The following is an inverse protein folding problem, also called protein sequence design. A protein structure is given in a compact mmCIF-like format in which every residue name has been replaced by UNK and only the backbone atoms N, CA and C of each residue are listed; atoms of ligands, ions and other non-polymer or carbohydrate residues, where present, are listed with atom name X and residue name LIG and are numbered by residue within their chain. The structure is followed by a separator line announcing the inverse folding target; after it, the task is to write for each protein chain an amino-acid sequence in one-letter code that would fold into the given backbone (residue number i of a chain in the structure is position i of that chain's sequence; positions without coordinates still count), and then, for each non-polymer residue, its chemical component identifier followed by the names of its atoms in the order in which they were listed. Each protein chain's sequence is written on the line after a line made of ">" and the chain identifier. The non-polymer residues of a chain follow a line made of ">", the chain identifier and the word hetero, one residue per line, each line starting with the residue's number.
data_IF_401429803789
#
_entry.id   IF_401429803789
#
_cell.length_a   1.000
_cell.length_b   1.000
_cell.length_c   1.000
_cell.angle_alpha   90.00
_cell.angle_beta   90.00
_cell.angle_gamma   90.00
#
_symmetry.space_group_name_H-M   'P 1'
#
loop_
_entity.id
_entity.type
_entity.pdbx_description
1 polymer ?
#
# COMPACT_ATOMS: atom_id res chain seq x y z
N UNK A 1 -8.15 9.56 -3.92
CA UNK A 1 -8.83 8.23 -4.59
C UNK A 1 -8.81 7.06 -3.37
N UNK A 2 -9.52 6.02 -3.99
CA UNK A 2 -9.38 4.89 -2.87
C UNK A 2 -8.04 4.16 -2.61
N UNK A 3 -7.54 3.63 -1.37
CA UNK A 3 -6.22 2.58 -0.93
C UNK A 3 -6.38 1.53 -2.07
N UNK A 4 -7.00 0.91 -2.59
CA UNK A 4 -7.41 -0.25 -3.19
C UNK A 4 -7.01 -0.19 -4.81
N UNK A 5 -7.52 1.66 -5.27
CA UNK A 5 -6.72 1.96 -6.38
C UNK A 5 -5.28 2.08 -6.19
N UNK A 6 -5.08 2.84 -5.04
CA UNK A 6 -3.54 3.20 -5.53
C UNK A 6 -2.43 2.19 -5.18
N UNK A 7 -2.80 1.17 -4.52
CA UNK A 7 -2.17 0.20 -4.64
C UNK A 7 -1.87 -0.51 -5.87
N UNK A 8 -2.58 -0.37 -6.72
CA UNK A 8 -2.84 -0.94 -7.70
C UNK A 8 -1.77 -0.51 -9.16
N UNK A 9 -2.49 1.04 -8.61
CA UNK A 9 -1.53 1.90 -9.48
C UNK A 9 -0.24 2.38 -9.50
N UNK A 10 0.30 1.52 -8.07
CA UNK A 10 1.83 1.97 -8.34
C UNK A 10 2.41 1.04 -9.25
N UNK A 11 2.45 -0.01 -9.45
CA UNK A 11 3.00 -0.60 -11.10
C UNK A 11 2.99 -0.26 -12.18
N UNK A 12 2.35 1.16 -12.43
CA UNK A 12 2.54 2.37 -13.72
C UNK A 12 3.00 3.37 -12.98
N UNK A 13 3.52 3.67 -11.88
CA UNK A 13 4.07 4.96 -10.62
C UNK A 13 5.33 4.80 -10.95
N UNK A 14 6.39 5.74 -11.30
CA UNK A 14 7.43 5.84 -11.42
C UNK A 14 8.75 5.47 -10.25
N UNK A 15 9.40 4.85 -10.20
CA UNK A 15 10.72 4.77 -8.96
C UNK A 15 10.58 6.35 -8.39
N UNK A 16 10.47 5.53 -6.64
CA UNK A 16 10.49 6.85 -5.68
C UNK A 16 9.03 7.32 -5.29
N UNK A 17 7.91 6.59 -6.53
CA UNK A 17 6.70 7.10 -5.59
C UNK A 17 5.96 6.50 -4.18
N UNK A 18 5.32 6.95 -4.03
CA UNK A 18 4.89 7.15 -2.44
C UNK A 18 3.47 7.25 -2.22
N UNK A 19 2.87 6.32 -1.62
CA UNK A 19 1.37 6.15 -1.22
C UNK A 19 1.39 6.76 0.07
N UNK A 20 0.35 7.90 0.01
CA UNK A 20 -0.33 8.45 1.23
C UNK A 20 -1.46 7.86 1.57
N UNK A 21 -2.18 7.65 2.59
CA UNK A 21 -3.43 7.15 3.11
C UNK A 21 -3.68 7.64 4.13
N UNK A 22 -5.20 8.22 4.21
CA UNK A 22 -5.68 8.46 6.01
C UNK A 22 -6.41 7.17 6.75
N UNK A 23 -5.89 6.97 7.81
CA UNK A 23 -5.45 6.44 8.66
C UNK A 23 -7.49 5.98 9.28
N UNK A 24 -7.98 4.75 9.57
CA UNK A 24 -7.24 3.67 9.31
C UNK A 24 -6.93 2.94 7.82
N UNK A 25 -5.90 2.40 7.81
CA UNK A 25 -5.59 1.56 6.36
C UNK A 25 -6.13 0.60 5.86
N UNK A 26 -7.49 0.89 5.47
CA UNK A 26 -8.61 0.35 4.55
C UNK A 26 -8.46 0.53 3.36
N UNK A 27 -9.28 -0.48 3.06
CA UNK A 27 -9.59 -0.32 1.21
C UNK A 27 -10.32 0.86 0.78
N UNK A 28 -11.28 1.49 1.48
CA UNK A 28 -12.03 2.83 1.49
C UNK A 28 -11.21 3.78 1.35
N UNK A 29 -10.02 3.85 2.61
CA UNK A 29 -9.52 4.62 3.00
C UNK A 29 -9.04 5.78 1.71
N UNK A 30 -9.26 7.40 1.65
CA UNK A 30 -8.70 8.11 0.81
C UNK A 30 -7.31 7.87 0.77
N UNK A 31 -6.52 7.87 -0.65
CA UNK A 31 -5.17 7.97 -0.73
C UNK A 31 -4.72 8.46 -2.03
N UNK A 32 -3.37 9.21 -1.74
CA UNK A 32 -3.21 9.89 -2.71
C UNK A 32 -1.56 8.98 -3.30
N UNK A 33 -1.16 9.35 -4.35
CA UNK A 33 0.16 8.95 -4.79
C UNK A 33 1.18 10.80 -4.84
N UNK A 34 2.37 10.46 -4.22
CA UNK A 34 2.89 11.23 -3.99
C UNK A 34 5.06 11.07 -4.36
N UNK A 35 5.82 12.12 -4.04
CA UNK A 35 7.03 11.64 -3.88
C UNK A 35 7.38 12.09 -2.30
N UNK A 36 8.66 11.74 -2.07
CA UNK A 36 8.79 11.90 -0.51
C UNK A 36 10.17 13.15 -1.39
N UNK A 37 9.40 14.32 0.29
CA UNK A 37 10.27 15.19 0.11
C UNK A 37 12.40 14.90 0.05
N UNK A 38 13.01 15.93 -0.29
CA UNK A 38 14.56 15.61 -0.14
C UNK A 38 14.86 15.63 1.41
N UNK A 39 14.17 15.33 2.47
CA UNK A 39 14.22 14.98 3.91
C UNK A 39 13.50 13.66 3.94
N UNK A 40 13.46 13.30 3.11
CA UNK A 40 12.64 11.63 3.02
C UNK A 40 11.14 11.60 3.66
N UNK A 41 10.49 12.92 3.97
CA UNK A 41 9.07 12.96 4.36
C UNK A 41 7.92 12.67 3.77
N UNK A 42 6.84 12.71 4.14
CA UNK A 42 6.02 13.12 2.72
C UNK A 42 5.62 14.23 3.26
N UNK A 43 5.14 15.29 1.44
CA UNK A 43 4.78 16.91 1.67
C UNK A 43 4.18 17.61 2.76
N UNK A 44 4.08 18.90 3.16
CA UNK A 44 3.42 19.42 4.27
C UNK A 44 2.08 19.27 4.21
N UNK A 45 1.87 19.42 2.76
CA UNK A 45 0.74 20.10 1.97
C UNK A 45 -0.32 18.32 2.38
N UNK A 46 0.40 17.04 1.72
CA UNK A 46 -0.53 16.10 2.11
C UNK A 46 -0.47 15.80 3.67
N UNK A 47 -0.08 15.98 4.66
CA UNK A 47 0.43 15.88 5.89
C UNK A 47 -1.19 17.00 6.51
N UNK A 48 -0.83 17.96 6.02
CA UNK A 48 -1.80 19.21 6.59
C UNK A 48 -3.57 18.71 6.12
N UNK A 49 -3.94 18.34 4.50
CA UNK A 49 -4.71 17.35 4.01
C UNK A 49 -5.37 16.16 4.97
N UNK A 50 -4.66 15.67 5.98
CA UNK A 50 -4.27 14.36 6.50
C UNK A 50 -3.82 13.10 6.25
N UNK A 51 -3.38 13.32 5.14
CA UNK A 51 -2.87 11.81 4.93
C UNK A 51 -1.33 11.71 5.60
N UNK A 52 -0.83 10.73 6.36
CA UNK A 52 0.09 9.96 6.47
C UNK A 52 0.64 8.77 5.32
N UNK A 53 1.92 8.43 5.80
CA UNK A 53 2.53 7.67 4.97
C UNK A 53 1.88 6.29 5.16
N UNK A 54 2.21 5.52 3.86
CA UNK A 54 1.72 4.17 3.78
C UNK A 54 2.59 3.29 3.70
N UNK A 55 2.89 3.51 2.29
CA UNK A 55 4.23 2.87 2.05
C UNK A 55 4.67 2.92 0.87
N UNK A 56 6.34 3.49 -0.18
CA UNK A 56 6.66 3.18 -1.24
C UNK A 56 6.00 2.18 -2.10
N UNK A 57 5.92 2.60 -3.60
CA UNK A 57 5.21 2.15 -4.75
C UNK A 57 6.41 0.78 -5.13
N UNK A 58 7.39 0.76 -5.16
CA UNK A 58 8.36 -0.56 -4.94
C UNK A 58 7.95 -1.69 -3.69
N UNK A 59 7.52 -1.07 -2.77
CA UNK A 59 7.28 -1.79 -1.15
C UNK A 59 6.22 -2.44 -1.33
N UNK A 60 4.75 -1.75 -1.81
CA UNK A 60 4.00 -1.84 -2.42
C UNK A 60 3.93 -3.59 -3.54
N UNK A 61 4.50 -3.22 -4.51
CA UNK A 61 4.78 -4.27 -6.07
C UNK A 61 5.69 -5.54 -5.38
N UNK A 62 6.70 -5.72 -4.37
CA UNK A 62 7.24 -6.51 -3.84
C UNK A 62 6.13 -7.30 -2.84
N UNK A 63 5.18 -7.05 -2.20
CA UNK A 63 4.02 -7.23 -1.66
C UNK A 63 3.31 -8.03 -1.98
N UNK A 64 2.71 -7.24 -3.67
CA UNK A 64 1.43 -7.75 -4.08
C UNK A 64 2.63 -9.02 -5.11
N UNK A 65 3.23 -9.06 -5.59
CA UNK A 65 4.45 -9.85 -6.46
C UNK A 65 4.53 -11.11 -5.37
N UNK A 66 4.58 -11.00 -3.81
CA UNK A 66 4.48 -12.15 -3.11
C UNK A 66 3.20 -12.60 -3.07
N UNK A 67 2.11 -11.98 -2.57
CA UNK A 67 0.66 -12.76 -2.61
C UNK A 67 0.17 -12.91 -3.80
N UNK A 68 0.97 -12.79 -4.94
CA UNK A 68 0.50 -13.53 -6.53
C UNK A 68 0.82 -14.44 -6.76
N UNK A 69 1.76 -14.90 -5.83
CA UNK A 69 2.21 -16.64 -5.96
C UNK A 69 0.83 -17.23 -5.12
N UNK A 70 0.30 -17.02 -4.55
CA UNK A 70 -1.28 -17.52 -3.33
C UNK A 70 -2.23 -17.47 -4.23
N UNK A 71 -2.88 -18.15 -4.17
CA UNK A 71 -4.43 -17.72 -4.50
C UNK A 71 -5.44 -17.02 -3.58
N UNK A 72 -4.82 -15.70 -4.32
CA UNK A 72 -5.51 -14.89 -3.67
C UNK A 72 -6.94 -13.80 -4.69
N UNK A 73 -7.54 -13.31 -4.21
CA UNK A 73 -8.43 -12.58 -5.13
C UNK A 73 -7.90 -10.98 -4.60
N UNK A 74 -8.38 -9.97 -5.64
CA UNK A 74 -7.61 -8.84 -5.83
C UNK A 74 -8.16 -8.00 -4.09
N UNK A 75 -9.39 -8.55 -3.79
CA UNK A 75 -9.88 -8.14 -2.39
C UNK A 75 -8.81 -8.24 -1.54
N UNK A 76 -8.43 -9.84 -0.73
CA UNK A 76 -7.29 -9.97 -0.25
C UNK A 76 -5.88 -9.42 -0.36
N UNK A 77 -5.65 -9.29 -1.84
CA UNK A 77 -4.02 -8.68 -1.87
C UNK A 77 -4.33 -7.29 -1.39
N UNK A 78 -5.65 -6.47 -1.47
CA UNK A 78 -5.60 -5.23 -1.02
C UNK A 78 -5.45 -5.24 0.41
N UNK A 79 -6.08 -5.91 1.62
CA UNK A 79 -6.53 -6.55 2.41
C UNK A 79 -5.05 -7.05 2.95
N UNK A 80 -3.78 -7.71 2.24
CA UNK A 80 -2.70 -7.77 2.54
C UNK A 80 -1.68 -6.89 2.66
N UNK A 81 -1.95 -6.05 1.76
CA UNK A 81 -0.71 -4.28 1.86
C UNK A 81 -1.47 -3.80 3.15
N UNK A 82 -2.47 -3.56 3.35
CA UNK A 82 -2.84 -2.72 4.24
C UNK A 82 -2.63 -3.25 5.62
N UNK A 83 -2.66 -4.82 5.49
CA UNK A 83 -2.14 -5.28 7.14
C UNK A 83 -0.52 -5.16 7.56
N UNK A 84 0.20 -5.28 6.27
CA UNK A 84 1.36 -5.39 6.00
C UNK A 84 1.87 -3.40 6.95
N UNK A 85 1.27 -2.56 5.78
CA UNK A 85 1.59 -1.48 5.91
C UNK A 85 0.75 -0.99 7.86
N UNK A 86 0.00 -1.76 8.11
CA UNK A 86 -0.55 -1.00 9.70
C UNK A 86 0.65 -1.80 10.90
N UNK A 87 0.95 -3.33 10.44
CA UNK A 87 1.46 -3.93 11.88
C UNK A 87 2.69 -4.42 11.19
N UNK A 88 3.41 -3.86 10.02
CA UNK A 88 4.73 -4.26 9.65
C UNK A 88 5.31 -5.75 9.83
N UNK A 89 3.95 -6.53 9.17
CA UNK A 89 4.10 -7.83 9.58
C UNK A 89 3.19 -8.73 8.28
N UNK A 90 3.24 -10.16 8.58
CA UNK A 90 2.39 -10.64 7.24
C UNK A 90 1.21 -11.09 8.20
N UNK A 91 -0.09 -11.23 7.61
CA UNK A 91 -1.15 -11.39 8.48
C UNK A 91 -1.04 -12.84 8.47
N UNK A 92 -1.52 -13.66 9.64
CA UNK A 92 -1.23 -15.03 9.81
C UNK A 92 -2.19 -15.95 9.19
N UNK A 93 -2.80 -15.47 8.10
CA UNK A 93 -3.83 -16.80 7.07
C UNK A 93 -3.29 -16.42 5.80
N UNK A 94 -1.71 -15.50 5.49
CA UNK A 94 -1.10 -15.35 4.60
C UNK A 94 -0.64 -16.76 4.34
N UNK A 95 -0.12 -17.48 5.31
CA UNK A 95 0.82 -18.69 4.93
C UNK A 95 -0.50 -20.47 5.25
N UNK A 96 -1.68 -19.88 5.68
CA UNK A 96 -2.62 -20.62 5.16
C UNK A 96 -3.14 -20.93 3.74
N UNK A 97 -3.12 -20.02 2.76
CA UNK A 97 -3.47 -19.62 1.27
C UNK A 97 -2.71 -20.80 0.47
N UNK A 98 -3.13 -21.43 -0.39
CA UNK A 98 -2.91 -22.14 -1.59
C UNK A 98 -1.81 -21.82 -2.02
N UNK A 99 -0.53 -22.26 -2.60
CA UNK A 99 0.23 -21.54 -3.57
C UNK A 99 -0.72 -21.62 -5.00
N UNK A 100 -0.16 -20.80 -6.14
CA UNK A 100 -0.78 -21.14 -7.46
C UNK A 100 0.03 -21.98 -8.39
#
# INVERSE_FOLDING_TARGET
>A
MQLSDAIFLTRQMPEGAVVCARAPFVRESEAIITTLTPAYGIPDEAKLQGFTYFLEASGIDELLEMISRKQASQETKVEFVCHYASHDAYPSWFYELADF
#
